data_IF_514299618716
#
_entry.id   IF_514299618716
#
_cell.length_a   1.000
_cell.length_b   1.000
_cell.length_c   1.000
_cell.angle_alpha   90.00
_cell.angle_beta   90.00
_cell.angle_gamma   90.00
#
_symmetry.space_group_name_H-M   'P 1'
#
loop_
_entity.id
_entity.type
_entity.pdbx_description
1 polymer ?
#
# COMPACT_ATOMS: atom_id res chain seq x y z
N UNK A 1 0.35 5.15 -14.34
CA UNK A 1 1.16 5.11 -13.14
C UNK A 1 1.92 6.66 -12.80
N UNK A 2 1.61 6.94 -11.74
CA UNK A 2 2.82 8.20 -11.44
C UNK A 2 3.74 8.10 -10.93
N UNK A 3 5.49 8.42 -10.45
CA UNK A 3 6.24 8.04 -9.60
C UNK A 3 6.71 9.78 -9.29
N UNK A 4 7.60 9.20 -8.56
CA UNK A 4 8.43 10.25 -7.71
C UNK A 4 9.61 10.05 -7.93
N UNK A 5 10.99 11.08 -7.86
CA UNK A 5 12.50 11.03 -8.22
C UNK A 5 13.20 9.58 -8.00
N UNK A 6 12.56 9.01 -6.40
CA UNK A 6 12.93 7.40 -6.42
C UNK A 6 12.56 6.17 -7.30
N UNK A 7 11.82 6.81 -8.45
CA UNK A 7 10.63 5.78 -9.00
C UNK A 7 9.96 4.41 -8.59
N UNK A 8 9.22 5.27 -7.38
CA UNK A 8 7.77 4.64 -6.15
C UNK A 8 6.85 4.81 -7.11
N UNK A 9 6.02 4.23 -6.90
CA UNK A 9 4.58 4.51 -7.44
C UNK A 9 3.86 5.72 -6.49
N UNK A 10 3.56 6.53 -7.08
CA UNK A 10 2.81 7.64 -6.47
C UNK A 10 1.39 8.19 -6.73
N UNK A 11 0.82 7.29 -7.63
CA UNK A 11 -0.09 7.32 -7.86
C UNK A 11 -0.50 6.19 -9.17
N UNK A 12 -2.16 5.65 -9.45
CA UNK A 12 -2.33 5.05 -10.14
C UNK A 12 -3.65 5.69 -10.47
N UNK A 13 -4.30 6.01 -12.23
CA UNK A 13 -5.39 5.79 -12.61
C UNK A 13 -5.46 4.79 -13.82
N UNK A 14 -7.17 4.48 -13.20
CA UNK A 14 -7.63 3.62 -13.74
C UNK A 14 -8.18 3.92 -15.22
N UNK A 15 -8.78 3.12 -16.05
CA UNK A 15 -9.58 3.54 -17.22
C UNK A 15 -10.73 3.59 -16.77
N UNK A 16 -11.31 3.19 -15.66
CA UNK A 16 -12.73 3.21 -15.19
C UNK A 16 -12.86 4.56 -14.35
N UNK A 17 -11.82 5.09 -14.15
CA UNK A 17 -11.74 6.53 -13.38
C UNK A 17 -11.29 6.79 -11.96
N UNK A 18 -11.29 5.11 -10.89
CA UNK A 18 -10.82 4.99 -10.33
C UNK A 18 -9.62 5.65 -9.84
N UNK A 19 -8.90 6.41 -8.84
CA UNK A 19 -7.78 7.19 -8.17
C UNK A 19 -7.24 7.04 -7.40
N UNK A 20 -5.81 6.80 -7.34
CA UNK A 20 -5.16 6.36 -6.14
C UNK A 20 -3.94 6.98 -6.12
N UNK A 21 -3.63 7.27 -4.55
CA UNK A 21 -2.86 7.83 -4.03
C UNK A 21 -1.67 7.09 -3.16
N UNK A 22 -0.68 6.68 -3.48
CA UNK A 22 0.24 6.39 -2.73
C UNK A 22 1.20 6.75 -1.66
N UNK A 23 1.24 6.83 -0.38
CA UNK A 23 1.79 7.38 0.67
C UNK A 23 3.00 6.47 0.91
N UNK A 24 4.19 7.13 1.56
CA UNK A 24 5.34 6.74 1.59
C UNK A 24 5.65 6.57 3.27
N UNK A 25 6.97 6.08 3.99
CA UNK A 25 7.35 6.47 5.64
C UNK A 25 8.70 7.38 4.65
N UNK A 26 8.94 7.65 5.71
CA UNK A 26 10.55 8.44 5.75
C UNK A 26 11.71 7.41 5.02
N UNK A 27 11.43 6.62 5.44
CA UNK A 27 11.87 5.14 6.13
C UNK A 27 12.05 4.21 4.15
N UNK A 28 11.20 5.07 3.43
CA UNK A 28 11.19 4.40 1.99
C UNK A 28 9.83 3.38 1.76
N UNK A 29 9.22 3.13 2.35
CA UNK A 29 8.69 2.23 2.82
C UNK A 29 6.98 2.37 2.26
N UNK A 30 6.04 1.97 2.15
CA UNK A 30 4.54 2.28 1.95
C UNK A 30 3.81 2.47 3.24
N UNK A 31 3.47 3.82 3.42
CA UNK A 31 2.38 4.20 4.79
C UNK A 31 1.05 3.72 4.08
N UNK A 32 0.25 4.49 3.06
CA UNK A 32 -0.77 4.43 3.31
C UNK A 32 -1.48 4.02 1.34
N UNK A 33 -2.49 3.57 1.25
CA UNK A 33 -3.45 3.79 -0.03
C UNK A 33 -4.79 4.78 0.15
N UNK A 34 -4.42 5.38 -0.57
CA UNK A 34 -6.37 6.54 -0.73
C UNK A 34 -6.60 6.29 -1.86
N UNK A 35 -8.08 6.22 -2.17
CA UNK A 35 -8.73 6.44 -3.11
C UNK A 35 -8.95 7.64 -3.12
N UNK A 36 -9.12 8.71 -3.99
CA UNK A 36 -9.39 9.92 -4.36
C UNK A 36 -10.17 10.29 -5.66
N UNK A 37 -10.65 9.90 -6.16
CA UNK A 37 -11.73 10.03 -7.53
C UNK A 37 -12.76 10.84 -6.51
N UNK A 38 -13.31 10.15 -5.16
CA UNK A 38 -14.66 10.78 -5.14
C UNK A 38 -14.29 11.51 -3.46
N UNK A 39 -13.09 12.15 -3.07
CA UNK A 39 -12.62 12.73 -2.11
C UNK A 39 -11.93 11.84 -1.69
N UNK A 40 -10.93 11.61 -0.37
CA UNK A 40 -9.96 10.86 0.07
C UNK A 40 -10.56 9.98 1.06
N UNK A 41 -10.36 8.82 0.68
CA UNK A 41 -10.59 7.77 1.41
C UNK A 41 -9.37 6.44 1.62
N UNK A 42 -8.84 6.64 2.75
CA UNK A 42 -8.04 5.55 2.99
C UNK A 42 -8.34 3.99 3.14
N UNK A 43 -7.83 3.67 2.32
CA UNK A 43 -8.21 1.97 1.89
C UNK A 43 -7.36 1.45 2.64
N UNK A 44 -6.36 1.54 2.48
CA UNK A 44 -5.36 0.56 3.77
C UNK A 44 -4.08 1.37 4.38
N UNK A 45 -3.87 1.29 5.40
CA UNK A 45 -2.71 1.63 6.02
C UNK A 45 -1.45 0.62 6.42
N UNK A 46 -0.07 0.48 6.76
CA UNK A 46 0.77 -0.26 6.78
C UNK A 46 1.82 0.25 7.70
N UNK A 47 1.59 -0.27 9.20
CA UNK A 47 2.85 -0.06 9.99
C UNK A 47 4.45 -0.77 9.75
N UNK A 48 5.15 -0.21 10.22
CA UNK A 48 6.58 -0.79 10.50
C UNK A 48 7.03 -0.51 11.83
N UNK A 49 7.50 -1.61 12.01
CA UNK A 49 9.10 -1.50 13.14
C UNK A 49 10.27 -0.60 12.78
N UNK A 50 10.95 -0.70 13.54
CA UNK A 50 12.28 0.00 13.30
C UNK A 50 13.79 -0.89 12.30
N UNK A 51 12.66 -2.20 12.40
CA UNK A 51 13.79 -3.14 11.17
C UNK A 51 13.17 -3.06 9.83
N UNK A 52 11.82 -2.44 9.56
CA UNK A 52 11.25 -2.55 8.55
C UNK A 52 10.47 -3.26 8.44
N UNK A 53 10.05 -3.86 9.22
CA UNK A 53 9.30 -5.14 9.53
C UNK A 53 7.61 -5.28 9.23
N UNK A 54 6.42 -5.17 8.32
CA UNK A 54 5.08 -4.91 8.39
C UNK A 54 5.04 -5.35 10.02
N UNK A 55 4.58 -4.56 11.18
CA UNK A 55 4.05 -5.04 12.08
C UNK A 55 2.02 -5.06 11.92
N UNK A 56 1.13 -3.69 10.78
CA UNK A 56 0.28 -4.15 10.86
C UNK A 56 -0.11 -3.77 9.48
N UNK A 57 -1.19 -4.60 8.62
CA UNK A 57 -1.69 -3.63 7.96
C UNK A 57 -3.01 -3.64 7.72
N UNK A 58 -3.96 -2.73 7.87
CA UNK A 58 -5.27 -2.31 7.96
C UNK A 58 -5.98 -2.10 6.79
N UNK A 59 -6.57 -2.99 6.15
CA UNK A 59 -7.37 -2.57 5.11
C UNK A 59 -8.33 -2.46 5.03
N UNK A 60 -9.50 -1.09 4.96
CA UNK A 60 -10.91 -0.75 5.71
C UNK A 60 -12.04 -0.91 4.50
N UNK A 61 -11.84 -2.00 3.75
CA UNK A 61 -12.92 -1.93 2.83
C UNK A 61 -13.02 -3.16 2.46
N UNK A 62 -13.93 -3.76 1.97
CA UNK A 62 -14.51 -5.62 1.65
C UNK A 62 -13.23 -6.43 0.78
N UNK A 63 -11.77 -6.21 0.76
CA UNK A 63 -11.26 -6.68 0.53
C UNK A 63 -10.04 -7.23 1.50
N UNK A 64 -9.67 -7.99 2.19
CA UNK A 64 -8.58 -8.19 2.88
C UNK A 64 -7.51 -8.91 2.47
N UNK A 65 -6.71 -8.87 2.07
CA UNK A 65 -5.56 -9.08 1.48
C UNK A 65 -4.50 -9.85 2.19
N UNK A 66 -4.59 -10.91 2.59
CA UNK A 66 -3.54 -11.78 3.54
C UNK A 66 -2.56 -11.89 3.14
N UNK A 67 -1.07 -11.97 3.27
CA UNK A 67 0.25 -12.04 3.03
C UNK A 67 0.63 -12.91 3.82
N UNK A 68 1.43 -14.10 3.36
CA UNK A 68 2.34 -14.77 3.91
C UNK A 68 3.90 -14.91 3.56
N UNK A 69 4.50 -14.50 4.55
CA UNK A 69 6.16 -14.30 4.64
C UNK A 69 7.07 -15.59 4.87
N UNK A 70 7.82 -16.21 3.45
CA UNK A 70 9.08 -16.68 4.70
C UNK A 70 10.11 -16.46 5.19
N UNK A 71 10.86 -17.09 5.86
CA UNK A 71 11.83 -16.58 6.55
C UNK A 71 12.78 -15.35 5.88
N UNK A 72 12.79 -15.58 4.58
CA UNK A 72 13.87 -14.38 4.26
C UNK A 72 12.74 -13.64 3.47
N UNK A 73 11.68 -13.11 4.24
CA UNK A 73 10.90 -12.10 3.91
C UNK A 73 10.57 -11.78 2.55
N UNK A 74 10.36 -12.86 2.37
CA UNK A 74 9.59 -12.85 0.58
C UNK A 74 7.64 -13.34 0.47
N UNK A 75 7.27 -12.84 0.22
CA UNK A 75 5.65 -13.69 -0.05
C UNK A 75 5.70 -14.41 -0.47
N UNK A 76 5.35 -15.92 -0.05
CA UNK A 76 4.95 -17.02 -0.28
C UNK A 76 3.65 -17.07 -0.88
N UNK A 77 2.39 -16.44 -0.37
CA UNK A 77 1.40 -16.72 -0.05
C UNK A 77 0.40 -15.21 -0.55
N UNK A 78 -0.86 -14.90 -1.23
CA UNK A 78 -1.47 -13.69 -1.31
C UNK A 78 -2.78 -14.57 -1.03
N UNK A 79 -3.87 -14.03 -0.43
CA UNK A 79 -5.55 -14.22 -0.55
C UNK A 79 -6.35 -13.24 -0.33
N UNK A 80 -7.50 -13.37 -1.10
CA UNK A 80 -8.88 -12.50 -1.06
C UNK A 80 -9.65 -13.05 -0.26
#
# INVERSE_FOLDING_TARGET
FERDSQYRITGVSHTDGIRLKLTYHASGYLKAIHRTDNGIQTLATYEQDARGRLTEADARMDYHLFDEFDAADRIIRWSD
#
